data_IF_356163037517
#
_entry.id   IF_356163037517
#
_cell.length_a   1.000
_cell.length_b   1.000
_cell.length_c   1.000
_cell.angle_alpha   90.00
_cell.angle_beta   90.00
_cell.angle_gamma   90.00
#
_symmetry.space_group_name_H-M   'P 1'
#
loop_
_entity.id
_entity.type
_entity.pdbx_description
1 polymer ?
#
# COMPACT_ATOMS: atom_id res chain seq x y z
N UNK A 1 -50.55 -29.52 35.80
CA UNK A 1 -49.34 -28.84 36.00
C UNK A 1 -48.35 -29.68 34.95
N UNK A 2 -48.23 -29.28 34.02
CA UNK A 2 -47.18 -29.75 32.59
C UNK A 2 -45.95 -29.92 32.76
N UNK A 3 -46.11 -31.42 33.13
CA UNK A 3 -44.51 -32.16 32.73
C UNK A 3 -44.29 -31.73 31.76
N UNK A 4 -43.23 -30.88 30.80
CA UNK A 4 -42.56 -31.21 30.05
C UNK A 4 -41.61 -31.19 29.78
N UNK A 5 -41.42 -32.96 29.65
CA UNK A 5 -40.24 -33.49 29.83
C UNK A 5 -39.62 -33.26 28.47
N UNK A 6 -39.05 -32.51 28.35
CA UNK A 6 -37.55 -31.87 27.23
C UNK A 6 -37.04 -33.00 27.32
N UNK A 7 -37.28 -34.03 25.75
CA UNK A 7 -36.37 -35.38 25.96
C UNK A 7 -34.66 -34.77 25.62
N UNK A 8 -34.04 -35.37 26.26
CA UNK A 8 -32.79 -35.44 26.38
C UNK A 8 -31.99 -35.17 24.81
N UNK A 9 -32.24 -36.25 23.85
CA UNK A 9 -31.82 -35.83 22.18
C UNK A 9 -32.06 -34.48 22.04
N UNK A 10 -33.65 -34.21 21.95
CA UNK A 10 -33.99 -32.48 21.75
C UNK A 10 -32.91 -31.09 22.17
N UNK A 11 -32.52 -31.71 23.12
CA UNK A 11 -31.43 -31.01 23.96
C UNK A 11 -30.49 -30.58 23.76
N UNK A 12 -29.80 -31.33 22.77
CA UNK A 12 -28.35 -32.06 22.39
C UNK A 12 -28.62 -31.04 21.13
N UNK A 13 -29.53 -31.52 20.37
CA UNK A 13 -29.76 -30.67 18.90
C UNK A 13 -29.53 -29.34 19.08
N UNK A 14 -30.57 -28.94 19.83
CA UNK A 14 -30.60 -27.24 20.06
C UNK A 14 -29.53 -26.66 20.41
N UNK A 15 -28.36 -27.15 21.32
CA UNK A 15 -27.45 -27.15 22.07
C UNK A 15 -26.20 -26.95 20.59
N UNK A 16 -26.28 -28.09 19.85
CA UNK A 16 -25.42 -27.70 18.78
C UNK A 16 -25.75 -26.69 17.39
N UNK A 17 -27.15 -26.32 17.20
CA UNK A 17 -27.86 -25.67 16.65
C UNK A 17 -26.76 -23.93 17.25
N UNK A 18 -27.77 -23.99 18.29
CA UNK A 18 -27.43 -22.37 19.28
C UNK A 18 -25.80 -22.67 19.04
N UNK A 19 -25.25 -23.23 18.72
CA UNK A 19 -23.20 -23.54 18.68
C UNK A 19 -23.06 -23.26 17.48
N UNK A 20 -23.58 -23.35 16.63
CA UNK A 20 -23.28 -23.15 15.33
C UNK A 20 -23.92 -21.60 14.51
N UNK A 21 -24.99 -21.34 15.63
CA UNK A 21 -25.67 -19.99 15.01
C UNK A 21 -24.44 -19.38 15.97
N UNK A 22 -24.22 -19.46 17.35
CA UNK A 22 -22.89 -18.29 17.65
C UNK A 22 -21.63 -18.61 17.32
N UNK A 23 -21.30 -19.40 16.24
CA UNK A 23 -20.51 -19.41 15.65
C UNK A 23 -20.60 -18.57 14.13
N UNK A 24 -22.11 -18.62 14.04
CA UNK A 24 -21.89 -18.26 12.47
C UNK A 24 -21.81 -16.79 12.86
N UNK A 25 -22.49 -16.02 13.58
CA UNK A 25 -22.63 -14.76 14.53
C UNK A 25 -21.59 -14.14 14.62
N UNK A 26 -20.55 -14.76 15.84
CA UNK A 26 -19.43 -14.33 15.90
C UNK A 26 -17.87 -14.91 15.50
N UNK A 27 -18.20 -15.98 14.85
CA UNK A 27 -16.94 -16.20 13.81
C UNK A 27 -17.00 -15.80 12.39
N UNK A 28 -17.83 -14.80 12.63
CA UNK A 28 -17.24 -13.83 11.22
C UNK A 28 -16.15 -12.84 11.61
N UNK A 29 -15.24 -13.40 10.75
CA UNK A 29 -13.15 -12.96 10.57
C UNK A 29 -12.63 -13.26 11.98
N UNK A 30 -12.11 -14.39 12.17
CA UNK A 30 -10.67 -14.10 12.30
C UNK A 30 -10.11 -13.52 11.13
N UNK A 31 -9.45 -12.15 11.72
CA UNK A 31 -8.40 -11.40 11.06
C UNK A 31 -7.50 -12.71 10.70
N UNK A 32 -7.56 -12.85 9.44
CA UNK A 32 -6.64 -13.75 8.74
C UNK A 32 -5.68 -12.72 8.73
N UNK A 33 -4.33 -13.11 9.47
CA UNK A 33 -3.16 -12.41 10.19
C UNK A 33 -2.46 -12.19 8.32
N UNK A 34 -2.64 -10.81 7.71
CA UNK A 34 -2.17 -10.41 6.41
C UNK A 34 -1.31 -11.12 6.24
N UNK A 35 -1.05 -12.09 5.40
CA UNK A 35 0.30 -12.54 5.27
C UNK A 35 1.10 -11.27 4.63
N UNK A 36 1.66 -10.24 5.41
CA UNK A 36 2.02 -9.03 5.01
C UNK A 36 3.22 -8.82 3.84
N UNK A 37 2.53 -8.28 2.68
CA UNK A 37 3.78 -8.56 1.82
C UNK A 37 5.07 -8.49 1.50
N UNK A 38 6.20 -9.24 1.37
CA UNK A 38 7.30 -8.51 1.53
C UNK A 38 7.80 -7.26 1.12
N UNK A 39 7.08 -6.43 0.61
CA UNK A 39 7.25 -4.95 0.09
C UNK A 39 6.37 -4.24 1.33
N UNK A 40 5.31 -4.44 1.96
CA UNK A 40 4.80 -3.45 2.99
C UNK A 40 6.15 -3.68 4.42
N UNK A 41 6.49 -5.00 4.53
CA UNK A 41 7.31 -5.62 5.63
C UNK A 41 8.79 -4.11 5.40
N UNK A 42 9.59 -4.30 3.57
CA UNK A 42 10.34 -3.00 3.34
C UNK A 42 9.90 -1.63 4.06
N UNK A 43 9.15 -1.31 3.25
CA UNK A 43 8.23 -0.21 3.62
C UNK A 43 7.93 0.74 4.96
N UNK A 44 7.36 -0.25 5.96
CA UNK A 44 7.22 -0.28 7.17
C UNK A 44 9.05 0.29 8.18
N UNK A 45 9.64 -1.30 7.03
CA UNK A 45 10.74 -0.61 7.82
C UNK A 45 11.93 0.62 7.51
N UNK A 46 11.29 0.95 6.38
CA UNK A 46 11.82 2.77 5.62
C UNK A 46 11.24 3.55 6.25
N UNK A 47 9.81 3.79 6.56
CA UNK A 47 9.17 4.83 7.51
C UNK A 47 9.94 4.64 8.93
N UNK A 48 10.30 3.60 9.43
CA UNK A 48 11.18 3.29 10.80
C UNK A 48 12.16 3.94 10.99
N UNK A 49 12.81 3.51 10.10
CA UNK A 49 14.05 4.68 9.75
C UNK A 49 14.08 5.83 9.34
N UNK A 50 13.67 6.18 9.21
CA UNK A 50 12.92 7.68 8.49
C UNK A 50 13.10 8.26 10.12
N UNK A 51 12.22 7.64 10.72
CA UNK A 51 11.66 8.71 12.30
C UNK A 51 12.53 7.99 13.13
N UNK A 52 13.47 7.05 13.20
CA UNK A 52 14.39 6.64 14.12
C UNK A 52 15.75 7.88 13.52
N UNK A 53 16.05 8.57 12.46
CA UNK A 53 16.88 9.36 11.69
C UNK A 53 16.87 10.71 12.54
N UNK A 54 15.34 10.90 12.58
CA UNK A 54 14.52 12.27 13.43
C UNK A 54 15.23 12.34 14.92
N UNK A 55 14.92 11.43 15.45
CA UNK A 55 15.30 10.84 17.04
C UNK A 55 16.76 11.38 17.24
N UNK A 56 17.71 10.31 16.14
CA UNK A 56 19.24 9.87 16.42
C UNK A 56 19.57 10.25 15.70
N UNK A 57 19.93 11.24 14.74
CA UNK A 57 20.69 11.90 13.59
C UNK A 57 22.56 11.33 13.69
N UNK A 58 22.60 11.55 14.82
CA UNK A 58 23.93 10.65 15.12
C UNK A 58 23.99 9.11 14.81
N UNK A 59 22.65 8.32 14.82
CA UNK A 59 22.94 6.87 14.35
C UNK A 59 22.87 6.98 12.80
N UNK A 60 24.22 6.00 12.03
CA UNK A 60 23.89 5.92 10.77
C UNK A 60 22.70 5.16 10.34
N UNK A 61 22.17 5.54 9.51
CA UNK A 61 20.78 4.78 8.67
C UNK A 61 21.31 3.45 8.28
N UNK A 62 22.34 2.93 7.68
CA UNK A 62 22.38 1.46 7.57
C UNK A 62 22.42 0.41 8.58
N UNK A 63 23.35 1.14 9.76
CA UNK A 63 23.20 0.26 11.02
C UNK A 63 21.77 0.19 11.65
N UNK A 64 20.55 1.28 11.53
CA UNK A 64 19.92 1.61 11.70
C UNK A 64 18.60 0.15 11.32
N UNK A 65 18.65 0.47 9.88
CA UNK A 65 18.50 -0.77 8.64
C UNK A 65 19.09 -2.22 9.04
N UNK A 66 19.99 -2.36 9.16
CA UNK A 66 20.96 -3.71 10.22
C UNK A 66 19.83 -4.02 11.04
N UNK A 67 19.74 -3.59 12.18
CA UNK A 67 18.99 -3.50 13.47
C UNK A 67 17.48 -3.92 13.58
N UNK A 68 16.70 -3.27 12.19
CA UNK A 68 15.50 -3.48 11.93
C UNK A 68 15.17 -4.68 11.66
N UNK A 69 16.14 -5.27 10.78
CA UNK A 69 15.91 -6.10 10.04
C UNK A 69 16.13 -7.59 10.97
N UNK A 70 16.84 -7.43 11.79
CA UNK A 70 16.66 -8.75 12.79
C UNK A 70 16.27 -8.62 13.90
N UNK A 71 15.61 -7.53 14.27
CA UNK A 71 14.26 -7.40 15.47
C UNK A 71 13.31 -6.85 14.88
N UNK A 72 13.00 -7.43 13.67
CA UNK A 72 11.23 -7.63 12.96
C UNK A 72 10.77 -6.04 12.54
N UNK A 73 11.54 -5.29 12.59
CA UNK A 73 11.21 -3.90 12.35
C UNK A 73 10.26 -3.07 13.72
N UNK A 74 10.86 -3.88 14.90
CA UNK A 74 10.76 -2.98 16.35
C UNK A 74 11.27 -1.66 16.36
N UNK A 75 10.66 -0.66 16.34
CA UNK A 75 11.28 0.81 17.07
C UNK A 75 11.81 0.88 17.81
N UNK A 76 10.85 0.28 18.83
CA UNK A 76 11.32 0.65 20.27
C UNK A 76 12.25 0.16 20.95
N UNK A 77 11.99 -1.40 20.60
CA UNK A 77 13.80 -2.33 20.84
C UNK A 77 14.85 -1.20 19.73
N UNK A 78 15.27 -0.87 19.01
CA UNK A 78 15.86 -0.29 18.22
C UNK A 78 16.40 0.78 18.78
N UNK A 79 15.61 1.77 19.51
CA UNK A 79 15.66 2.89 19.62
C UNK A 79 16.07 2.70 21.47
N UNK A 80 15.73 1.18 22.49
CA UNK A 80 16.66 1.02 23.47
C UNK A 80 17.96 0.84 22.87
N UNK A 81 18.33 0.39 22.07
CA UNK A 81 19.94 -0.13 21.67
C UNK A 81 20.74 0.34 21.83
N UNK A 82 20.39 1.81 21.08
CA UNK A 82 20.25 2.95 20.44
C UNK A 82 21.06 4.11 21.85
N UNK A 83 20.14 4.14 22.42
CA UNK A 83 20.32 4.56 24.12
C UNK A 83 21.32 3.95 24.75
N UNK A 84 20.60 2.58 24.58
CA UNK A 84 22.40 1.96 25.43
C UNK A 84 23.61 1.62 24.56
N UNK A 85 24.23 2.26 23.69
CA UNK A 85 24.93 2.49 22.76
C UNK A 85 25.39 0.98 22.29
N UNK A 86 24.58 0.04 22.22
CA UNK A 86 24.82 -1.76 21.54
C UNK A 86 24.76 -1.80 20.04
N UNK A 87 24.54 -0.79 19.19
CA UNK A 87 23.92 -1.13 17.94
C UNK A 87 25.10 -1.60 16.81
N UNK A 88 24.71 -2.55 16.46
CA UNK A 88 25.45 -3.62 16.30
C UNK A 88 25.83 -2.84 14.41
N UNK A 89 26.44 -2.79 14.49
CA UNK A 89 28.08 -2.57 12.59
C UNK A 89 27.46 -3.47 12.01
N UNK A 90 27.02 -3.16 10.95
CA UNK A 90 26.43 -4.50 9.83
C UNK A 90 27.84 -4.51 9.36
N UNK A 91 27.36 -5.75 8.52
CA UNK A 91 28.51 -6.19 8.04
C UNK A 91 28.76 -5.63 6.64
N UNK A 92 30.14 -5.87 6.28
CA UNK A 92 30.41 -5.15 4.76
C UNK A 92 29.50 -5.43 3.34
N UNK A 93 29.14 -6.84 3.94
CA UNK A 93 28.15 -7.52 2.45
C UNK A 93 26.77 -6.82 2.75
N UNK A 94 26.67 -5.96 3.84
CA UNK A 94 24.58 -5.56 4.10
C UNK A 94 24.87 -4.25 2.88
N UNK A 95 24.32 -4.62 1.99
CA UNK A 95 24.02 -3.38 0.81
C UNK A 95 22.46 -2.78 1.41
N UNK A 96 22.15 -1.73 1.56
CA UNK A 96 20.77 -1.27 1.54
C UNK A 96 20.67 -0.82 0.47
N UNK A 97 18.84 -0.92 0.19
CA UNK A 97 18.21 -0.42 -0.92
C UNK A 97 18.33 0.72 -1.25
N UNK A 98 18.85 1.23 -2.13
CA UNK A 98 19.24 2.89 -2.21
C UNK A 98 18.06 3.87 -2.01
N UNK A 99 18.18 5.03 -0.86
CA UNK A 99 17.69 5.94 -0.57
C UNK A 99 16.45 6.06 -1.82
N UNK A 100 15.29 6.65 -1.18
CA UNK A 100 14.57 7.36 -2.45
C UNK A 100 14.82 8.54 -2.33
N UNK A 101 15.52 8.92 -3.76
CA UNK A 101 15.89 10.53 -3.82
C UNK A 101 17.63 10.50 -3.87
N UNK A 102 18.26 9.51 -3.42
CA UNK A 102 19.38 9.80 -3.94
C UNK A 102 19.81 8.67 -5.13
N UNK A 103 20.46 9.76 -6.28
CA UNK A 103 20.76 9.40 -7.27
C UNK A 103 21.88 8.83 -7.37
N UNK A 104 22.70 7.80 -6.76
CA UNK A 104 24.33 7.65 -7.17
C UNK A 104 24.31 7.24 -8.17
N UNK A 105 24.76 8.05 -9.14
CA UNK A 105 24.76 7.04 -10.51
C UNK A 105 26.01 6.20 -10.79
N UNK A 106 25.59 5.09 -10.87
CA UNK A 106 26.73 3.75 -11.32
C UNK A 106 26.54 3.81 -12.76
N UNK A 107 27.73 4.66 -13.28
CA UNK A 107 26.96 4.70 -14.69
C UNK A 107 26.77 3.40 -15.40
N UNK A 108 25.28 2.98 -15.75
CA UNK A 108 24.95 2.32 -16.51
C UNK A 108 24.69 3.31 -17.62
N UNK A 109 25.42 3.67 -18.89
CA UNK A 109 24.60 3.93 -19.92
C UNK A 109 23.12 3.88 -20.45
N UNK A 110 22.35 4.57 -19.64
CA UNK A 110 20.92 4.47 -20.12
C UNK A 110 20.49 3.96 -21.68
N UNK A 111 20.32 2.75 -22.12
CA UNK A 111 19.94 2.50 -23.02
C UNK A 111 18.46 3.48 -23.26
N UNK A 112 19.46 4.43 -24.07
CA UNK A 112 18.12 5.45 -25.13
C UNK A 112 16.47 4.18 -25.11
N UNK A 113 15.81 4.94 -24.61
CA UNK A 113 14.48 3.76 -24.04
C UNK A 113 14.38 3.10 -25.50
N UNK A 114 14.73 2.06 -25.35
CA UNK A 114 13.77 1.05 -26.70
C UNK A 114 12.49 1.70 -26.16
N UNK A 115 12.16 2.15 -28.11
CA UNK A 115 10.54 2.49 -28.55
C UNK A 115 9.65 1.89 -27.73
N UNK A 116 9.21 1.85 -26.94
CA UNK A 116 7.99 0.70 -25.83
C UNK A 116 7.20 -0.25 -27.08
N UNK A 117 7.39 -1.42 -26.91
CA UNK A 117 6.81 -2.04 -27.90
C UNK A 117 5.21 -1.18 -27.82
N UNK A 118 4.71 -1.17 -28.55
CA UNK A 118 2.97 -0.82 -28.69
C UNK A 118 2.43 -1.16 -28.06
N UNK A 119 2.07 -0.94 -26.19
CA UNK A 119 1.66 -1.31 -25.40
C UNK A 119 0.02 -0.94 -26.19
N UNK A 120 -0.87 -1.61 -25.98
CA UNK A 120 -2.36 -0.49 -26.19
C UNK A 120 -2.79 0.15 -25.43
N UNK A 121 -2.81 1.82 -25.42
CA UNK A 121 -3.27 3.00 -25.01
C UNK A 121 -3.88 2.56 -23.42
N UNK A 122 -3.39 3.31 -22.71
CA UNK A 122 -4.34 3.55 -21.31
C UNK A 122 -5.64 3.24 -21.23
N UNK A 123 -6.02 4.17 -22.37
CA UNK A 123 -6.87 4.48 -22.58
C UNK A 123 -8.13 3.42 -23.23
N UNK A 124 -7.73 2.05 -24.24
CA UNK A 124 -7.90 1.00 -24.54
C UNK A 124 -8.01 0.02 -23.45
N UNK A 125 -7.14 0.00 -22.36
CA UNK A 125 -6.55 -0.70 -21.40
C UNK A 125 -8.17 -0.67 -20.51
N UNK A 126 -8.21 0.35 -20.45
CA UNK A 126 -9.25 0.60 -18.98
C UNK A 126 -10.67 1.33 -20.03
N UNK A 127 -10.76 0.86 -21.44
CA UNK A 127 -12.41 0.98 -22.00
C UNK A 127 -12.52 2.48 -22.01
N UNK A 128 -12.17 3.93 -21.51
CA UNK A 128 -12.13 5.11 -21.29
C UNK A 128 -12.53 5.87 -23.16
N UNK A 129 -12.48 5.55 -23.79
CA UNK A 129 -12.94 5.89 -24.94
C UNK A 129 -14.15 6.47 -24.70
N UNK A 130 -15.07 6.71 -23.88
CA UNK A 130 -16.40 6.93 -24.04
C UNK A 130 -16.40 7.92 -23.01
N UNK A 131 -15.44 8.05 -21.69
CA UNK A 131 -15.77 9.24 -21.05
C UNK A 131 -14.91 10.76 -21.28
N UNK A 132 -13.94 10.37 -22.72
CA UNK A 132 -13.05 11.13 -23.03
C UNK A 132 -14.18 13.00 -23.70
N UNK A 133 -15.73 12.39 -23.84
CA UNK A 133 -16.15 13.54 -24.40
C UNK A 133 -17.41 14.50 -22.89
N UNK A 134 -16.96 13.58 -21.93
CA UNK A 134 -17.62 14.16 -20.70
C UNK A 134 -17.36 14.60 -19.78
N UNK A 135 -15.94 14.47 -19.89
CA UNK A 135 -15.00 14.89 -18.71
C UNK A 135 -14.38 16.80 -19.03
N UNK A 136 -15.38 17.17 -19.52
CA UNK A 136 -15.24 19.06 -19.58
C UNK A 136 -15.20 19.86 -17.87
N UNK A 137 -16.01 18.96 -17.25
CA UNK A 137 -17.03 20.07 -16.03
C UNK A 137 -16.61 19.39 -14.61
N UNK A 138 -15.36 18.88 -14.54
CA UNK A 138 -15.45 17.64 -13.49
C UNK A 138 -14.12 18.37 -12.29
N UNK A 139 -13.57 19.31 -12.46
CA UNK A 139 -12.42 19.37 -12.45
C UNK A 139 -12.28 20.44 -11.32
N UNK A 140 -13.35 21.15 -10.36
CA UNK A 140 -12.74 21.96 -9.25
C UNK A 140 -13.71 21.52 -8.07
N UNK A 141 -14.48 20.23 -7.88
CA UNK A 141 -14.78 19.61 -6.40
C UNK A 141 -14.21 18.90 -5.52
N UNK A 142 -12.61 18.64 -5.61
CA UNK A 142 -12.37 17.26 -5.09
C UNK A 142 -11.05 17.42 -4.21
N UNK A 143 -11.12 18.49 -3.51
CA UNK A 143 -10.20 18.35 -1.65
C UNK A 143 -10.95 17.40 -0.96
N UNK A 144 -10.31 16.59 -0.25
CA UNK A 144 -10.36 16.10 1.01
C UNK A 144 -11.51 14.82 0.99
N UNK A 145 -11.66 14.04 0.34
CA UNK A 145 -12.89 13.37 0.31
C UNK A 145 -11.62 11.61 0.85
N UNK A 146 -12.24 11.87 1.93
CA UNK A 146 -11.61 10.36 2.99
C UNK A 146 -11.66 8.58 1.98
N UNK A 147 -11.01 8.00 1.86
CA UNK A 147 -11.52 6.80 1.64
C UNK A 147 -12.13 6.05 2.75
N UNK A 148 -13.68 5.35 1.98
CA UNK A 148 -15.07 5.11 2.54
C UNK A 148 -14.25 3.86 3.15
N UNK A 149 -14.93 3.19 4.00
CA UNK A 149 -14.55 2.08 5.00
C UNK A 149 -15.15 0.67 4.16
N UNK A 150 -15.80 1.21 3.55
CA UNK A 150 -16.60 0.25 2.45
C UNK A 150 -15.81 -0.28 1.41
N UNK A 151 -15.23 -1.45 1.23
CA UNK A 151 -14.63 -2.18 0.24
C UNK A 151 -14.59 -1.34 -1.51
N UNK A 152 -16.20 -2.23 -1.74
CA UNK A 152 -16.86 -1.85 -3.19
C UNK A 152 -16.87 -0.19 -2.95
N UNK A 153 -17.05 0.26 -2.24
CA UNK A 153 -17.08 1.50 -2.32
C UNK A 153 -15.83 2.22 -2.69
N UNK A 154 -14.63 1.96 -1.81
CA UNK A 154 -13.30 1.99 -2.22
C UNK A 154 -12.97 2.02 -3.47
N UNK A 155 -12.68 0.77 -3.91
CA UNK A 155 -12.46 0.27 -4.94
C UNK A 155 -13.57 1.00 -6.27
N UNK A 156 -14.04 1.24 -6.37
CA UNK A 156 -14.90 2.41 -6.97
C UNK A 156 -14.33 3.83 -7.21
N UNK A 157 -13.77 4.47 -6.26
CA UNK A 157 -13.32 5.50 -5.64
C UNK A 157 -12.03 5.46 -6.61
N UNK A 158 -11.25 4.37 -5.98
CA UNK A 158 -10.03 4.16 -7.20
C UNK A 158 -10.44 4.06 -8.26
N UNK A 159 -10.54 3.72 -8.83
CA UNK A 159 -11.00 3.46 -10.51
C UNK A 159 -11.46 4.84 -10.90
N UNK A 160 -12.10 5.47 -10.44
CA UNK A 160 -12.61 6.66 -10.39
C UNK A 160 -11.65 7.62 -10.85
N UNK A 161 -10.56 7.45 -9.56
CA UNK A 161 -9.77 8.60 -9.80
C UNK A 161 -8.01 8.31 -10.58
N UNK A 162 -8.32 6.84 -10.86
CA UNK A 162 -7.47 6.70 -11.76
C UNK A 162 -7.56 6.62 -13.17
N UNK A 163 -9.30 7.26 -13.28
CA UNK A 163 -9.86 7.03 -14.93
C UNK A 163 -9.55 8.52 -15.29
N UNK A 164 -9.61 9.33 -13.68
CA UNK A 164 -9.44 10.65 -14.17
C UNK A 164 -8.23 11.26 -13.97
N UNK A 165 -6.73 10.11 -13.52
CA UNK A 165 -5.50 10.77 -14.12
C UNK A 165 -5.31 10.69 -15.19
N UNK A 166 -5.49 9.46 -15.45
CA UNK A 166 -5.18 8.97 -17.32
C UNK A 166 -5.88 9.63 -18.30
N UNK A 167 -6.96 10.30 -18.23
CA UNK A 167 -7.26 11.97 -18.94
C UNK A 167 -6.85 12.66 -19.01
N UNK A 168 -6.88 13.41 -17.33
CA UNK A 168 -5.93 14.81 -17.27
C UNK A 168 -4.61 14.43 -17.65
N UNK A 169 -3.54 13.64 -17.81
CA UNK A 169 -2.65 13.06 -18.28
C UNK A 169 -2.27 13.46 -19.99
N UNK A 170 -3.36 12.58 -20.45
CA UNK A 170 -3.92 12.81 -21.46
C UNK A 170 -3.73 14.32 -22.07
N UNK A 171 -4.75 15.05 -21.56
CA UNK A 171 -4.84 16.34 -21.65
C UNK A 171 -3.24 17.65 -21.85
N UNK A 172 -2.65 17.00 -20.18
CA UNK A 172 -1.52 17.52 -20.19
C UNK A 172 -0.12 17.27 -21.20
N UNK A 173 -0.27 16.56 -22.00
CA UNK A 173 0.66 15.67 -23.13
C UNK A 173 0.26 16.04 -24.30
N UNK A 174 -1.35 16.15 -24.55
CA UNK A 174 -1.31 17.08 -26.24
C UNK A 174 -1.46 18.61 -26.00
N UNK A 175 -1.36 19.51 -24.72
CA UNK A 175 -1.52 20.58 -24.59
C UNK A 175 0.25 21.14 -24.53
N UNK A 176 0.73 20.14 -24.45
CA UNK A 176 2.94 20.17 -24.15
C UNK A 176 3.02 19.97 -25.65
N UNK A 177 2.32 19.21 -26.41
CA UNK A 177 2.93 18.74 -27.97
C UNK A 177 2.18 19.74 -28.84
N UNK A 178 1.17 20.94 -28.43
CA UNK A 178 0.49 21.65 -29.11
C UNK A 178 1.59 22.96 -29.01
N UNK A 179 2.06 22.91 -27.66
CA UNK A 179 2.67 24.33 -27.45
C UNK A 179 4.32 23.91 -27.70
N UNK A 180 4.54 22.65 -28.12
CA UNK A 180 5.94 22.12 -28.65
C UNK A 180 6.19 22.95 -29.86
N UNK A 181 5.05 22.14 -30.93
CA UNK A 181 4.83 22.82 -32.32
C UNK A 181 4.56 23.89 -32.50
N UNK A 182 4.19 24.66 -31.56
CA UNK A 182 3.70 26.22 -32.09
C UNK A 182 5.16 26.61 -31.43
N UNK A 183 5.93 26.39 -30.73
CA UNK A 183 7.71 27.34 -30.30
C UNK A 183 8.45 26.25 -31.62
N UNK A 184 8.49 26.06 -32.56
CA UNK A 184 8.73 25.43 -33.54
C UNK A 184 8.34 26.60 -35.23
#
# INVERSE_FOLDING_TARGET
MSNDQISLPYLLVIMVVFGLIIRYLFGGSSPQQPTRSPEAVMRSREIAVERIQQMFPQAARRSILWDLQRNGGNIQNTTERILAGRLDTPPVTFQPPPPPGSSSASAMTAPRQPEKPAQPDLITRYNLKNKIGMVAVAEEERTGRAWSSNREERHASLQSRRDEMILAARRRMEAKIAAEKAAQ
#
